data_IF_465272041939
#
_entry.id   IF_465272041939
#
_cell.length_a   1.000
_cell.length_b   1.000
_cell.length_c   1.000
_cell.angle_alpha   90.00
_cell.angle_beta   90.00
_cell.angle_gamma   90.00
#
_symmetry.space_group_name_H-M   'P 1'
#
loop_
_entity.id
_entity.type
_entity.pdbx_description
1 polymer ?
#
# COMPACT_ATOMS: atom_id res chain seq x y z
N UNK A 1 14.03 14.01 -17.78
CA UNK A 1 12.88 14.32 -17.11
C UNK A 1 11.65 13.80 -17.90
N UNK A 2 11.16 12.60 -17.47
CA UNK A 2 10.07 11.86 -18.56
C UNK A 2 9.14 13.21 -19.04
N UNK A 3 9.04 12.84 -20.34
CA UNK A 3 7.75 13.63 -20.70
C UNK A 3 6.49 12.67 -20.81
N UNK A 4 5.90 12.56 -20.76
CA UNK A 4 4.62 11.56 -20.75
C UNK A 4 3.64 12.68 -21.99
N UNK A 5 3.63 12.02 -23.88
CA UNK A 5 3.32 12.75 -24.28
C UNK A 5 1.90 11.73 -24.52
N UNK A 6 0.75 12.74 -24.28
CA UNK A 6 -0.44 12.53 -24.59
C UNK A 6 -1.02 12.35 -26.45
N UNK A 7 -1.61 11.53 -26.21
CA UNK A 7 -2.04 11.29 -27.60
C UNK A 7 -3.13 11.62 -28.13
N UNK A 8 -4.07 11.91 -27.25
CA UNK A 8 -5.13 12.61 -27.48
C UNK A 8 -5.80 13.15 -26.23
N UNK A 9 -6.39 14.18 -25.61
CA UNK A 9 -6.96 14.87 -24.42
C UNK A 9 -8.12 13.78 -24.18
N UNK A 10 -7.86 13.04 -22.59
CA UNK A 10 -8.78 12.28 -22.53
C UNK A 10 -9.40 12.62 -21.32
N UNK A 11 -11.03 13.17 -21.97
CA UNK A 11 -11.87 13.56 -21.03
C UNK A 11 -11.60 12.80 -19.76
N UNK A 12 -11.11 13.84 -18.40
CA UNK A 12 -11.00 13.16 -17.02
C UNK A 12 -12.06 13.08 -16.48
N UNK A 13 -12.70 11.49 -16.18
CA UNK A 13 -14.14 11.37 -15.90
C UNK A 13 -13.62 11.11 -14.31
N UNK A 14 -13.96 12.19 -13.79
CA UNK A 14 -13.69 12.33 -12.11
C UNK A 14 -13.86 10.56 -11.18
N UNK A 15 -15.07 10.04 -11.84
CA UNK A 15 -15.45 9.10 -11.41
C UNK A 15 -14.52 7.55 -11.29
N UNK A 16 -13.77 7.89 -12.27
CA UNK A 16 -12.60 6.24 -12.11
C UNK A 16 -11.09 6.92 -11.30
N UNK A 17 -11.06 8.64 -10.80
CA UNK A 17 -9.53 9.02 -10.33
C UNK A 17 -9.98 9.68 -9.12
N UNK A 18 -10.44 9.10 -8.36
CA UNK A 18 -10.59 9.87 -6.84
C UNK A 18 -8.98 10.17 -6.27
N UNK A 19 -8.75 11.05 -5.84
CA UNK A 19 -7.72 11.35 -4.80
C UNK A 19 -7.72 10.64 -3.13
N UNK A 20 -6.20 10.88 -3.16
CA UNK A 20 -6.14 9.32 -1.82
C UNK A 20 -6.83 9.95 -0.66
N UNK A 21 -7.12 11.46 -0.45
CA UNK A 21 -7.34 11.83 0.56
C UNK A 21 -9.32 11.73 0.85
N UNK A 22 -9.62 11.08 -0.26
CA UNK A 22 -11.41 11.40 -0.29
C UNK A 22 -11.41 9.27 0.22
N UNK A 23 -10.56 8.80 0.12
CA UNK A 23 -10.48 7.32 0.48
C UNK A 23 -11.18 7.55 2.06
N UNK A 24 -12.03 6.18 2.38
CA UNK A 24 -12.46 6.32 3.80
C UNK A 24 -10.43 5.29 4.14
N UNK A 25 -10.58 5.04 5.84
CA UNK A 25 -9.42 4.64 6.47
C UNK A 25 -9.42 3.43 5.73
N UNK A 26 -10.12 2.33 5.91
CA UNK A 26 -10.75 1.52 5.29
C UNK A 26 -10.22 0.82 3.70
N UNK A 27 -10.91 2.05 3.22
CA UNK A 27 -10.29 1.87 1.73
C UNK A 27 -8.73 2.00 1.54
N UNK A 28 -8.51 3.05 2.36
CA UNK A 28 -6.83 3.03 2.35
C UNK A 28 -6.10 1.57 2.78
N UNK A 29 -6.10 1.20 3.96
CA UNK A 29 -5.78 -0.03 4.22
C UNK A 29 -6.15 -1.46 3.22
N UNK A 30 -6.94 -1.36 2.40
CA UNK A 30 -6.96 -2.31 1.69
C UNK A 30 -6.48 -1.87 0.28
N UNK A 31 -5.77 -0.92 0.40
CA UNK A 31 -4.91 -0.25 -1.44
C UNK A 31 -3.65 0.03 -0.75
N UNK A 32 -3.24 0.47 0.42
CA UNK A 32 -2.12 0.37 1.10
C UNK A 32 -0.89 -0.66 0.66
N UNK A 33 0.26 0.50 1.43
CA UNK A 33 1.66 -0.04 0.86
C UNK A 33 2.31 0.36 2.67
N UNK A 34 3.04 -0.20 2.93
CA UNK A 34 3.62 0.39 4.89
C UNK A 34 5.10 0.18 4.73
N UNK A 35 5.96 1.10 4.56
CA UNK A 35 7.10 1.30 3.93
C UNK A 35 7.77 1.08 5.80
N UNK A 36 7.54 -0.35 6.09
CA UNK A 36 8.07 -0.62 7.35
C UNK A 36 9.64 -1.27 7.81
N UNK A 37 10.04 -0.46 8.85
CA UNK A 37 11.37 -0.59 9.39
C UNK A 37 11.56 -1.62 10.14
N UNK A 38 12.00 -2.48 9.33
CA UNK A 38 11.88 -4.45 10.55
C UNK A 38 13.11 -4.55 11.65
N UNK A 39 12.61 -4.38 13.09
CA UNK A 39 13.56 -4.22 14.23
C UNK A 39 14.09 -5.99 13.77
N UNK A 40 15.50 -5.63 14.49
CA UNK A 40 15.92 -7.16 14.70
C UNK A 40 15.65 -8.04 15.49
N UNK A 41 15.75 -9.14 14.92
CA UNK A 41 15.08 -10.12 15.88
C UNK A 41 14.03 -11.07 15.64
N UNK A 42 12.60 -10.43 14.82
CA UNK A 42 12.08 -11.27 14.77
C UNK A 42 12.11 -11.70 12.86
N UNK A 43 11.20 -12.59 12.55
CA UNK A 43 11.44 -12.80 11.37
C UNK A 43 10.58 -12.54 10.71
N UNK A 44 10.33 -11.60 8.96
CA UNK A 44 9.90 -10.99 8.47
C UNK A 44 8.55 -11.31 8.70
N UNK A 45 7.67 -12.81 8.51
CA UNK A 45 6.74 -13.68 8.52
C UNK A 45 5.71 -13.01 10.43
N UNK A 46 7.11 -12.94 11.20
CA UNK A 46 6.24 -12.37 12.69
C UNK A 46 5.84 -11.18 12.39
N UNK A 47 6.38 -10.20 11.93
CA UNK A 47 6.66 -8.60 11.46
C UNK A 47 5.27 -8.91 10.57
N UNK A 48 4.82 -9.54 9.90
CA UNK A 48 3.56 -9.30 9.14
C UNK A 48 2.74 -10.07 9.79
N UNK A 49 2.62 -10.96 10.30
CA UNK A 49 1.72 -11.37 11.65
C UNK A 49 1.21 -10.18 12.86
N UNK A 50 2.02 -9.95 13.47
CA UNK A 50 1.65 -8.10 13.92
C UNK A 50 0.85 -7.77 13.08
N UNK A 51 1.29 -6.78 12.08
CA UNK A 51 1.19 -5.89 11.57
C UNK A 51 -0.45 -6.23 11.40
N UNK A 52 -0.85 -7.55 10.83
CA UNK A 52 -2.10 -7.69 10.01
C UNK A 52 -3.20 -7.93 11.82
N UNK A 53 -2.53 -8.22 12.49
CA UNK A 53 -3.63 -8.33 14.02
C UNK A 53 -3.37 -7.02 14.31
N UNK A 54 -2.70 -5.93 14.67
CA UNK A 54 -2.75 -4.70 15.03
C UNK A 54 -3.43 -3.48 14.40
N UNK A 55 -3.95 -4.04 12.68
CA UNK A 55 -4.47 -3.46 12.12
C UNK A 55 -5.96 -4.08 11.45
N UNK A 56 -6.25 -5.00 12.43
CA UNK A 56 -7.39 -6.26 11.90
C UNK A 56 -7.62 -6.24 10.93
N UNK A 57 -6.76 -6.70 9.59
CA UNK A 57 -6.89 -6.45 8.31
C UNK A 57 -6.90 -8.03 7.71
N UNK A 58 -7.61 -8.75 7.06
CA UNK A 58 -7.56 -10.08 6.18
C UNK A 58 -6.89 -10.73 5.72
N UNK A 59 -5.98 -9.49 4.66
CA UNK A 59 -4.44 -10.06 4.47
C UNK A 59 -4.03 -9.44 4.77
N UNK A 60 -2.25 -9.16 4.86
CA UNK A 60 -1.24 -8.58 4.87
C UNK A 60 0.49 -9.67 4.20
N UNK A 61 1.04 -9.09 3.52
CA UNK A 61 2.41 -9.66 3.27
C UNK A 61 2.99 -8.97 2.90
N UNK A 62 4.59 -9.75 2.50
CA UNK A 62 5.38 -8.38 2.57
C UNK A 62 6.40 -8.94 0.75
N UNK A 63 6.93 -7.73 0.68
CA UNK A 63 7.69 -7.73 -0.98
C UNK A 63 9.08 -8.41 -0.96
N UNK A 64 9.59 -9.04 0.22
CA UNK A 64 11.06 -9.83 0.14
C UNK A 64 11.12 -9.83 1.71
N UNK A 65 12.18 -11.04 2.08
CA UNK A 65 12.07 -11.87 3.81
C UNK A 65 13.78 -11.32 3.79
N UNK A 66 13.82 -10.25 5.26
CA UNK A 66 15.06 -9.72 5.16
C UNK A 66 15.17 -10.94 6.84
N UNK A 67 16.75 -11.38 6.44
CA UNK A 67 16.72 -11.74 7.92
C UNK A 67 16.75 -11.56 9.13
N UNK A 68 16.39 -12.36 10.40
CA UNK A 68 16.27 -11.71 11.51
C UNK A 68 16.48 -10.40 12.11
#
# INVERSE_FOLDING_TARGET
MRKIILREEIINDSIFHKPLTSYSIQQLLRKSLINLDKPPGPTSHEVVAWVKKILEVKKAGHAGTLEP
#
